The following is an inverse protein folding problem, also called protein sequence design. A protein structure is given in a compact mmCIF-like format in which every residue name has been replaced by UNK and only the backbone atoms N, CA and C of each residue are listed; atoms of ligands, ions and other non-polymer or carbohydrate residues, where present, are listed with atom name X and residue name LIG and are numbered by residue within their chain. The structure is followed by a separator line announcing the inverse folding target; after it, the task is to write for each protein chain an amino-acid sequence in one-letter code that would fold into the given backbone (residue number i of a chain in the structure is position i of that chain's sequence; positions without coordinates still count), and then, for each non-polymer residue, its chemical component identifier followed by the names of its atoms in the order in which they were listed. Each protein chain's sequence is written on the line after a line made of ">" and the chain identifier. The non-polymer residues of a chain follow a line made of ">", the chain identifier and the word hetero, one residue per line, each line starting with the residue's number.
data_IF_920772267974
#
_entry.id   IF_920772267974
#
_cell.length_a   1.000
_cell.length_b   1.000
_cell.length_c   1.000
_cell.angle_alpha   90.00
_cell.angle_beta   90.00
_cell.angle_gamma   90.00
#
_symmetry.space_group_name_H-M   'P 1'
#
loop_
_entity.id
_entity.type
_entity.pdbx_description
1 polymer ?
#
# COMPACT_ATOMS: atom_id res chain seq x y z
N UNK A 1 -9.93 -5.23 9.40
CA UNK A 1 -9.16 -4.32 8.65
C UNK A 1 -9.23 -5.06 7.14
N UNK A 2 -9.73 -4.30 5.45
CA UNK A 2 -9.33 -4.71 4.41
C UNK A 2 -8.20 -3.90 3.95
N UNK A 3 -6.97 -4.88 3.74
CA UNK A 3 -5.51 -4.84 3.44
C UNK A 3 -5.43 -5.28 2.14
N UNK A 4 -4.96 -3.83 1.10
CA UNK A 4 -5.02 -4.44 -0.38
C UNK A 4 -3.49 -4.32 -1.08
N UNK A 5 -2.82 -5.35 -1.79
CA UNK A 5 -1.69 -4.64 -2.28
C UNK A 5 -1.82 -4.70 -3.51
N UNK A 6 -2.07 -3.45 -4.35
CA UNK A 6 -2.53 -3.30 -6.05
C UNK A 6 -0.46 -3.53 -6.71
N UNK A 7 -0.85 -4.34 -7.51
CA UNK A 7 0.97 -4.65 -8.10
C UNK A 7 0.16 -4.78 -9.51
N UNK A 8 1.58 -4.50 -10.83
CA UNK A 8 1.15 -4.98 -12.01
C UNK A 8 2.04 -6.38 -11.90
N UNK A 9 2.10 -6.99 -12.78
CA UNK A 9 2.72 -8.08 -13.73
C UNK A 9 4.30 -8.22 -14.00
N UNK A 10 4.82 -6.64 -13.74
CA UNK A 10 6.03 -6.59 -14.10
C UNK A 10 7.31 -6.06 -13.21
N UNK A 11 6.80 -6.38 -11.65
CA UNK A 11 7.60 -5.74 -10.90
C UNK A 11 7.37 -7.27 -9.48
N UNK A 12 8.43 -7.67 -9.40
CA UNK A 12 8.23 -8.68 -8.25
C UNK A 12 8.67 -7.94 -6.88
N UNK A 13 8.97 -6.64 -6.53
CA UNK A 13 8.58 -5.59 -5.57
C UNK A 13 6.95 -6.07 -4.66
N UNK A 14 6.18 -6.46 -5.42
CA UNK A 14 5.16 -6.43 -4.60
C UNK A 14 5.28 -7.89 -3.51
N UNK A 15 6.15 -8.90 -4.03
CA UNK A 15 6.08 -9.93 -2.84
C UNK A 15 6.85 -9.49 -1.87
N UNK A 16 8.13 -8.87 -1.94
CA UNK A 16 8.38 -7.96 -0.63
C UNK A 16 7.42 -7.37 0.25
N UNK A 17 6.85 -6.02 -0.67
CA UNK A 17 5.81 -5.58 0.58
C UNK A 17 4.76 -6.18 0.68
N UNK A 18 4.37 -7.31 0.17
CA UNK A 18 3.06 -8.17 0.51
C UNK A 18 3.50 -8.93 2.36
N UNK A 19 4.93 -9.73 1.94
CA UNK A 19 5.46 -10.13 3.23
C UNK A 19 5.91 -9.63 4.20
N UNK A 20 6.55 -8.18 3.63
CA UNK A 20 6.58 -7.37 4.57
C UNK A 20 5.13 -6.89 5.58
N UNK A 21 4.16 -6.77 5.01
CA UNK A 21 2.73 -5.95 5.39
C UNK A 21 2.12 -7.40 6.27
N UNK A 22 2.37 -8.54 5.94
CA UNK A 22 1.69 -9.87 6.43
C UNK A 22 2.65 -10.11 7.60
N UNK A 23 3.57 -9.92 8.03
CA UNK A 23 4.52 -9.82 8.98
C UNK A 23 4.31 -8.75 10.06
N UNK A 24 3.99 -7.30 9.71
CA UNK A 24 3.68 -6.07 10.32
C UNK A 24 2.44 -6.68 11.27
N UNK A 25 1.28 -6.59 9.67
CA UNK A 25 -0.02 -7.17 10.61
C UNK A 25 0.21 -8.19 11.80
N UNK A 26 0.95 -9.27 11.49
CA UNK A 26 0.73 -10.35 12.74
C UNK A 26 1.60 -9.94 13.67
N UNK A 27 2.69 -8.68 14.02
CA UNK A 27 3.55 -8.43 15.25
C UNK A 27 3.00 -7.31 15.83
N UNK A 28 1.69 -6.83 15.13
CA UNK A 28 0.99 -5.62 15.86
C UNK A 28 -0.72 -6.37 16.24
N UNK A 29 -0.57 -7.79 16.37
CA UNK A 29 -2.07 -8.26 16.22
C UNK A 29 -3.22 -7.86 15.76
N UNK A 30 -3.12 -7.05 14.28
CA UNK A 30 -4.04 -6.77 13.59
C UNK A 30 -4.68 -7.74 12.90
N UNK A 31 -5.81 -7.53 13.13
CA UNK A 31 -7.08 -8.62 12.27
C UNK A 31 -7.41 -8.04 10.76
N UNK A 32 -6.56 -8.45 9.44
CA UNK A 32 -6.75 -8.16 8.77
C UNK A 32 -6.13 -9.22 7.32
N UNK A 33 -7.00 -9.22 6.35
CA UNK A 33 -6.83 -9.92 5.53
C UNK A 33 -6.01 -8.63 4.66
N UNK A 34 -4.39 -9.87 4.00
CA UNK A 34 -3.94 -8.97 2.46
C UNK A 34 -4.60 -9.35 1.00
N UNK A 35 -5.24 -8.42 0.66
CA UNK A 35 -5.67 -9.36 -0.79
C UNK A 35 -4.54 -8.73 -1.45
N UNK A 36 -4.13 -9.11 -2.47
CA UNK A 36 -3.64 -9.00 -3.80
C UNK A 36 -4.23 -8.32 -4.79
N UNK A 37 -4.49 -7.06 -5.53
CA UNK A 37 -4.83 -6.77 -6.46
C UNK A 37 -4.36 -6.40 -7.76
N UNK A 38 -4.20 -7.19 -8.88
CA UNK A 38 -3.50 -7.50 -10.13
C UNK A 38 -4.18 -5.93 -11.26
N UNK A 39 -3.13 -4.97 -11.18
CA UNK A 39 -3.43 -3.67 -11.80
C UNK A 39 -2.52 -3.53 -13.34
N UNK A 40 -3.16 -4.84 -14.10
CA UNK A 40 -2.37 -4.87 -15.67
C UNK A 40 -3.04 -3.91 -16.73
N UNK A 41 -3.73 -3.08 -16.31
CA UNK A 41 -4.30 -2.22 -17.31
C UNK A 41 -4.38 -0.48 -17.28
N UNK A 42 -4.18 0.35 -18.14
CA UNK A 42 -4.33 1.44 -17.89
C UNK A 42 -5.88 2.03 -17.08
N UNK A 43 -7.02 1.32 -17.89
CA UNK A 43 -8.10 1.63 -17.07
C UNK A 43 -8.21 1.16 -16.07
N UNK A 44 -7.84 0.22 -15.20
CA UNK A 44 -7.73 -0.49 -14.16
C UNK A 44 -6.84 0.47 -13.25
N UNK A 45 -5.59 1.19 -13.54
CA UNK A 45 -5.15 1.87 -13.17
C UNK A 45 -5.64 3.53 -12.61
N UNK A 46 -6.61 3.80 -13.84
CA UNK A 46 -7.27 4.71 -13.48
C UNK A 46 -8.58 4.73 -12.59
N UNK A 47 -9.21 4.12 -13.19
CA UNK A 47 -10.79 3.32 -12.10
C UNK A 47 -9.61 3.46 -10.62
N UNK A 48 -8.54 2.61 -10.12
CA UNK A 48 -8.58 1.99 -8.58
C UNK A 48 -7.34 3.79 -8.91
N UNK A 49 -7.12 4.99 -9.00
CA UNK A 49 -6.86 5.76 -8.74
C UNK A 49 -4.74 4.99 -8.41
N UNK A 50 -4.73 4.22 -9.23
CA UNK A 50 -3.04 3.45 -9.03
C UNK A 50 -1.85 4.56 -9.27
N UNK A 51 -0.93 4.59 -8.26
CA UNK A 51 -0.02 5.95 -8.25
C UNK A 51 0.93 4.63 -8.91
N UNK A 52 1.59 3.62 -8.65
CA UNK A 52 2.47 2.77 -9.19
C UNK A 52 2.45 1.55 -8.40
N UNK A 53 3.02 0.33 -8.17
CA UNK A 53 3.34 -0.82 -7.64
C UNK A 53 4.50 -0.59 -7.00
N UNK A 54 4.53 -1.33 -6.09
CA UNK A 54 3.36 -1.61 -5.43
C UNK A 54 2.81 -0.43 -4.48
N UNK A 55 1.78 -0.94 -4.01
CA UNK A 55 0.58 0.13 -3.47
C UNK A 55 -0.30 -0.56 -2.63
N UNK A 56 -0.04 0.29 -1.42
CA UNK A 56 -0.60 -0.61 0.00
C UNK A 56 -1.80 0.34 0.41
N UNK A 57 -3.13 -0.36 0.31
CA UNK A 57 -4.30 0.03 1.07
C UNK A 57 -4.94 -0.59 2.20
N UNK A 58 -5.44 0.70 3.04
CA UNK A 58 -6.23 0.26 3.94
C UNK A 58 -8.20 0.62 3.72
N UNK A 59 -8.89 -0.36 3.47
CA UNK A 59 -9.78 0.08 3.10
C UNK A 59 -10.54 1.53 2.08
N UNK A 60 -9.64 1.18 0.91
CA UNK A 60 -9.99 1.77 0.06
C UNK A 60 -8.86 3.27 -0.05
N UNK A 61 -8.27 3.16 0.65
CA UNK A 61 -7.25 4.26 1.40
C UNK A 61 -5.82 4.04 0.91
N UNK A 62 -4.92 5.06 0.59
CA UNK A 62 -3.58 4.81 0.13
C UNK A 62 -2.44 5.16 1.52
N UNK A 63 -2.23 3.99 1.85
CA UNK A 63 -1.46 4.42 3.58
C UNK A 63 -0.34 5.17 3.31
N UNK A 64 0.15 5.15 2.00
CA UNK A 64 1.42 6.46 1.61
C UNK A 64 0.20 7.77 0.55
N UNK A 65 -0.31 8.33 0.82
CA UNK A 65 -0.98 9.30 -0.36
C UNK A 65 0.06 10.23 -0.94
N UNK A 66 0.44 10.00 -1.86
CA UNK A 66 1.12 10.75 -3.24
C UNK A 66 0.26 12.73 -3.57
N UNK A 67 0.79 13.39 -3.05
CA UNK A 67 -0.02 14.18 -4.33
C UNK A 67 -0.28 13.96 -6.03
N UNK A 68 -1.86 14.93 -6.13
CA UNK A 68 -2.21 14.21 -7.40
C UNK A 68 -1.84 14.21 -8.53
N UNK A 69 -1.44 13.10 -9.00
CA UNK A 69 -0.69 12.97 -10.32
C UNK A 69 -1.54 12.76 -11.22
N UNK A 70 -1.09 13.80 -12.28
CA UNK A 70 -1.84 14.41 -13.47
C UNK A 70 -2.22 12.81 -14.68
N UNK A 71 -1.89 11.94 -14.31
CA UNK A 71 -1.52 10.75 -14.57
C UNK A 71 -1.88 9.85 -14.49
N UNK A 72 -2.31 8.47 -14.00
CA UNK A 72 -2.80 7.16 -13.26
C UNK A 72 -2.43 6.26 -14.49
N UNK A 73 -1.37 5.83 -14.58
CA UNK A 73 -0.36 4.69 -15.58
C UNK A 73 -0.24 3.83 -14.83
N UNK A 74 0.62 2.39 -15.29
CA UNK A 74 1.05 1.56 -15.25
C UNK A 74 2.50 1.75 -15.18
N UNK A 75 3.28 1.63 -13.84
CA UNK A 75 4.50 2.10 -13.40
C UNK A 75 4.90 1.98 -12.21
N UNK A 76 6.43 1.39 -11.54
CA UNK A 76 6.75 1.73 -10.78
C UNK A 76 6.20 3.02 -9.90
N UNK A 77 6.30 2.72 -8.20
CA UNK A 77 6.35 3.67 -7.67
C UNK A 77 7.20 3.42 -6.71
N UNK A 78 8.18 4.89 -6.10
CA UNK A 78 9.00 4.43 -5.54
C UNK A 78 8.53 5.20 -3.74
N UNK A 79 9.33 4.67 -2.94
CA UNK A 79 9.16 5.15 -1.48
C UNK A 79 10.39 5.97 -0.76
N UNK A 80 9.71 6.78 -0.09
CA UNK A 80 10.89 7.42 0.76
C UNK A 80 11.27 6.84 2.27
N UNK A 81 12.24 5.67 1.73
CA UNK A 81 12.42 4.95 2.79
C UNK A 81 13.75 6.05 3.39
N UNK A 82 13.80 5.73 5.18
CA UNK A 82 15.10 6.16 6.20
C UNK A 82 16.63 6.10 5.04
N UNK A 83 16.60 4.85 4.20
CA UNK A 83 17.74 4.58 3.79
C UNK A 83 18.13 4.95 2.10
N UNK A 84 17.03 5.91 1.96
CA UNK A 84 16.80 6.41 0.26
C UNK A 84 15.51 5.94 -0.25
N UNK A 85 15.55 6.27 -1.72
CA UNK A 85 14.33 5.85 -2.17
C UNK A 85 14.33 4.26 -3.06
N UNK A 86 13.36 4.04 -2.08
CA UNK A 86 13.11 2.44 -2.63
C UNK A 86 11.75 1.81 -3.67
N UNK A 87 12.01 0.50 -4.00
CA UNK A 87 10.50 0.08 -4.74
C UNK A 87 9.38 -0.59 -4.24
N UNK A 88 9.51 -0.59 -2.48
CA UNK A 88 8.98 -0.68 -1.30
C UNK A 88 8.72 -0.31 -0.02
N UNK A 89 8.06 -0.08 0.37
CA UNK A 89 8.07 0.29 2.02
C UNK A 89 8.92 -0.41 3.05
N UNK A 90 9.57 -0.16 3.79
CA UNK A 90 10.00 -0.72 4.76
C UNK A 90 9.15 -1.15 6.03
N UNK A 91 9.01 -2.08 6.53
CA UNK A 91 8.53 -2.74 8.02
C UNK A 91 8.00 -1.72 8.83
N UNK A 92 8.86 -0.98 9.20
CA UNK A 92 9.08 0.47 10.49
C UNK A 92 7.80 1.45 9.54
N UNK A 93 7.96 1.21 8.20
CA UNK A 93 6.99 2.76 8.07
C UNK A 93 5.76 2.31 7.61
N UNK A 94 5.59 0.64 7.55
CA UNK A 94 4.05 -0.17 7.41
C UNK A 94 3.05 0.13 8.87
N UNK A 95 4.56 -0.25 9.92
CA UNK A 95 4.03 -0.27 11.40
C UNK A 95 3.24 0.96 11.88
N UNK A 96 3.92 2.46 11.30
CA UNK A 96 3.57 3.55 11.88
C UNK A 96 2.29 4.07 10.77
N UNK A 97 2.42 3.72 10.00
CA UNK A 97 0.66 3.94 9.25
C UNK A 97 -0.30 3.00 9.37
N UNK A 98 0.21 1.97 9.52
CA UNK A 98 -0.90 1.32 10.32
C UNK A 98 -1.22 1.63 11.66
N UNK A 99 -0.59 1.96 12.52
CA UNK A 99 -0.97 2.45 13.67
C UNK A 99 -2.00 3.43 13.92
N UNK A 100 -1.26 4.67 12.86
CA UNK A 100 -2.15 5.67 12.37
C UNK A 100 -3.72 5.72 11.54
N UNK A 101 -3.76 4.33 11.05
CA UNK A 101 -4.85 4.48 10.13
C UNK A 101 -5.79 3.37 11.63
N UNK A 102 -5.08 2.55 12.32
CA UNK A 102 -6.13 2.27 13.40
C UNK A 102 -6.45 3.32 14.26
N UNK A 103 -6.03 3.93 15.08
CA UNK A 103 -6.14 5.60 15.39
C UNK A 103 -7.07 6.35 15.04
N UNK A 104 -6.84 6.66 13.51
CA UNK A 104 -8.09 7.48 12.71
C UNK A 104 -9.26 6.52 13.00
N UNK A 105 -9.76 5.25 12.78
CA UNK A 105 -10.55 4.80 12.66
C UNK A 105 -11.18 4.93 14.12
N UNK A 106 -10.32 4.69 15.26
CA UNK A 106 -11.07 4.51 16.48
C UNK A 106 -11.84 6.13 16.74
N UNK A 107 -11.41 7.25 16.34
CA UNK A 107 -11.73 8.26 16.54
C UNK A 107 -12.96 8.46 15.80
N UNK A 108 -13.30 7.96 14.34
CA UNK A 108 -14.43 7.51 13.05
C UNK A 108 -15.64 7.72 13.94
N UNK A 109 -15.80 7.40 15.00
CA UNK A 109 -16.78 6.17 15.94
C UNK A 109 -17.65 7.29 16.98
N UNK A 110 -17.02 8.66 17.23
CA UNK A 110 -17.02 9.66 17.89
C UNK A 110 -18.48 10.24 17.85
#
# INVERSE_FOLDING_TARGET
>A
MKVEVLYFEGCPTYVAAEETLRGVLAEEDIEGGVELVAVNTDEKARKLRFPGSPTIRVDDRDLFPVPERAEYALGCRMYATPEGLKGSPTAEMLTEVLEMEGAARANDDL
#
